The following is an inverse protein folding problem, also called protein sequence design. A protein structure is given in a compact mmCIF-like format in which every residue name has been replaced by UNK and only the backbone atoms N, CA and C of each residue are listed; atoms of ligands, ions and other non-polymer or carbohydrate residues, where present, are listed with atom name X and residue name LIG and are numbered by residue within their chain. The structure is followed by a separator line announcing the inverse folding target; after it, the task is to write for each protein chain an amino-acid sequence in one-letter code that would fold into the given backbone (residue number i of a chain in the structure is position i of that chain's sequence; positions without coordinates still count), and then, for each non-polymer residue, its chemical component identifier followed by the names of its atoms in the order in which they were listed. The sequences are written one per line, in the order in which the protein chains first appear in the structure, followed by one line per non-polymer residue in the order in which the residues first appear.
data_IF_484707975797
#
_entry.id   IF_484707975797
#
_cell.length_a   1.000
_cell.length_b   1.000
_cell.length_c   1.000
_cell.angle_alpha   90.00
_cell.angle_beta   90.00
_cell.angle_gamma   90.00
#
_symmetry.space_group_name_H-M   'P 1'
#
loop_
_entity.id
_entity.type
_entity.pdbx_description
1 polymer ?
#
# COMPACT_ATOMS: atom_id res chain seq x y z
N UNK A 1 12.94 23.78 -14.16
CA UNK A 1 14.27 23.46 -14.23
C UNK A 1 13.69 21.90 -14.18
N UNK A 2 15.24 20.82 -14.60
CA UNK A 2 14.65 19.74 -15.12
C UNK A 2 14.07 19.04 -13.84
N UNK A 3 12.90 18.60 -13.73
CA UNK A 3 12.73 17.43 -12.84
C UNK A 3 13.18 16.03 -12.89
N UNK A 4 14.05 15.47 -12.06
CA UNK A 4 14.76 14.47 -11.58
C UNK A 4 14.24 13.50 -10.72
N UNK A 5 13.77 12.39 -10.79
CA UNK A 5 13.16 11.56 -10.03
C UNK A 5 13.77 10.16 -9.84
N UNK A 6 14.50 9.54 -9.06
CA UNK A 6 14.75 8.43 -8.44
C UNK A 6 14.01 7.22 -8.42
N UNK A 7 14.44 5.93 -8.76
CA UNK A 7 13.57 4.99 -7.97
C UNK A 7 14.38 4.18 -7.88
N UNK A 8 14.69 3.34 -5.93
CA UNK A 8 15.57 2.48 -5.66
C UNK A 8 14.61 1.37 -5.45
N UNK A 9 15.29 0.16 -5.66
CA UNK A 9 15.42 -1.03 -6.40
C UNK A 9 13.94 -1.38 -7.08
N UNK A 10 14.23 -2.33 -8.26
CA UNK A 10 13.20 -2.45 -9.85
C UNK A 10 12.77 -4.19 -9.46
N UNK A 11 12.26 -4.45 -8.34
CA UNK A 11 11.46 -5.32 -8.23
C UNK A 11 9.92 -5.31 -9.19
N UNK A 12 8.84 -5.87 -8.41
CA UNK A 12 7.84 -6.12 -9.07
C UNK A 12 7.33 -4.57 -8.94
N UNK A 13 6.95 -3.91 -7.65
CA UNK A 13 6.22 -2.72 -7.32
C UNK A 13 7.33 -1.64 -7.45
N UNK A 14 8.64 -2.06 -7.77
CA UNK A 14 9.43 -0.57 -8.28
C UNK A 14 9.27 -0.02 -9.41
N UNK A 15 9.59 -1.30 -10.47
CA UNK A 15 9.04 -1.33 -12.26
C UNK A 15 7.85 -0.71 -12.09
N UNK A 16 6.66 -0.73 -11.41
CA UNK A 16 5.49 -0.47 -11.23
C UNK A 16 5.41 1.01 -11.02
N UNK A 17 6.18 1.37 -10.05
CA UNK A 17 6.50 2.89 -9.67
C UNK A 17 7.51 3.98 -10.68
N UNK A 18 8.43 2.62 -10.99
CA UNK A 18 9.13 3.57 -12.29
C UNK A 18 8.29 3.96 -13.64
N UNK A 19 7.42 3.00 -14.22
CA UNK A 19 6.52 2.91 -14.97
C UNK A 19 5.76 4.13 -15.18
N UNK A 20 4.80 4.54 -13.71
CA UNK A 20 3.95 5.33 -13.31
C UNK A 20 5.02 6.59 -13.42
N UNK A 21 5.49 7.30 -12.87
CA UNK A 21 6.79 7.83 -12.95
C UNK A 21 6.86 8.78 -14.33
N UNK A 22 7.57 7.24 -15.05
CA UNK A 22 7.85 7.79 -16.47
C UNK A 22 6.56 7.96 -17.49
N UNK A 23 5.43 8.47 -16.88
CA UNK A 23 3.78 8.97 -17.58
C UNK A 23 3.64 9.96 -17.09
N UNK A 24 4.12 10.19 -15.96
CA UNK A 24 3.63 11.69 -15.56
C UNK A 24 3.93 12.69 -15.89
N UNK A 25 3.49 13.86 -16.27
CA UNK A 25 3.78 15.42 -16.93
C UNK A 25 4.61 15.94 -15.41
N UNK A 26 5.84 16.82 -16.43
CA UNK A 26 6.52 17.21 -15.42
C UNK A 26 7.68 16.72 -15.02
N UNK A 27 8.08 15.20 -15.41
CA UNK A 27 9.15 14.55 -14.98
C UNK A 27 10.26 14.84 -15.94
N UNK A 28 11.60 15.20 -16.31
CA UNK A 28 12.42 15.50 -17.34
C UNK A 28 13.35 14.09 -16.86
N UNK A 29 13.68 13.60 -16.22
CA UNK A 29 14.06 12.40 -16.57
C UNK A 29 14.03 11.46 -14.89
N UNK A 30 13.82 10.16 -14.88
CA UNK A 30 13.62 8.93 -14.40
C UNK A 30 15.26 8.22 -14.31
N UNK A 31 15.67 8.77 -12.86
CA UNK A 31 16.98 7.72 -12.11
C UNK A 31 16.68 6.06 -12.03
N UNK A 32 16.72 5.00 -12.74
CA UNK A 32 16.69 3.80 -11.94
C UNK A 32 17.93 3.46 -11.39
N UNK A 33 17.74 3.24 -9.84
CA UNK A 33 18.81 3.24 -8.99
C UNK A 33 18.90 1.80 -8.00
N UNK A 34 20.05 1.01 -8.77
CA UNK A 34 19.95 -0.38 -8.00
C UNK A 34 21.63 -0.90 -7.52
N UNK A 35 22.02 -1.74 -7.22
CA UNK A 35 23.33 -2.56 -6.39
C UNK A 35 23.66 -3.31 -7.99
N UNK A 36 23.22 -3.43 -8.86
CA UNK A 36 24.01 -4.09 -10.04
C UNK A 36 23.47 -3.81 -11.77
N UNK A 37 24.64 -3.01 -12.23
CA UNK A 37 24.62 -2.48 -13.12
C UNK A 37 24.02 -3.26 -14.43
N UNK A 38 24.16 -4.88 -14.55
CA UNK A 38 23.61 -5.11 -15.64
C UNK A 38 21.91 -5.37 -15.01
N UNK A 39 21.56 -5.38 -13.95
CA UNK A 39 19.42 -5.76 -13.52
C UNK A 39 19.34 -3.97 -13.80
N UNK A 40 20.43 -3.22 -13.53
CA UNK A 40 19.61 -1.76 -13.99
C UNK A 40 19.47 -1.68 -15.42
N UNK A 41 20.29 -1.55 -16.31
CA UNK A 41 19.75 -2.04 -17.81
C UNK A 41 19.35 -3.09 -18.62
N UNK A 42 18.99 -4.19 -17.56
CA UNK A 42 17.53 -4.81 -18.18
C UNK A 42 16.48 -4.66 -17.88
N UNK A 43 16.58 -3.93 -16.49
CA UNK A 43 15.11 -3.07 -15.94
C UNK A 43 14.97 -1.38 -16.85
N UNK A 44 15.71 -1.21 -17.59
CA UNK A 44 15.98 0.17 -18.18
C UNK A 44 15.09 -0.09 -19.62
N UNK A 45 15.66 -1.58 -20.32
CA UNK A 45 15.67 -2.31 -21.21
C UNK A 45 13.76 -2.35 -21.33
N UNK A 46 13.60 -3.29 -20.06
CA UNK A 46 12.01 -3.72 -20.11
C UNK A 46 11.31 -2.61 -20.03
N UNK A 47 11.58 -1.62 -18.96
CA UNK A 47 10.72 -0.09 -18.86
C UNK A 47 10.70 0.30 -20.52
N UNK A 48 11.63 1.06 -21.25
CA UNK A 48 11.58 0.96 -22.65
C UNK A 48 10.80 0.21 -23.28
N UNK A 49 10.75 -0.76 -23.65
CA UNK A 49 9.78 -1.56 -24.74
C UNK A 49 8.57 -1.39 -23.71
N UNK A 50 8.23 -1.32 -22.05
CA UNK A 50 7.06 -1.23 -21.72
C UNK A 50 6.61 0.55 -21.91
N UNK A 51 7.48 1.10 -22.56
CA UNK A 51 7.02 2.50 -22.97
C UNK A 51 6.93 3.23 -24.56
N UNK A 52 6.75 2.11 -24.99
CA UNK A 52 6.98 1.90 -27.10
C UNK A 52 5.71 1.87 -27.22
N UNK A 53 5.45 2.82 -28.16
CA UNK A 53 4.16 3.34 -28.88
C UNK A 53 3.29 2.32 -28.83
N UNK A 54 3.56 0.97 -29.31
CA UNK A 54 2.71 0.15 -29.88
C UNK A 54 2.49 -0.99 -28.85
N UNK A 55 2.99 -0.99 -27.76
CA UNK A 55 3.25 -1.90 -26.60
C UNK A 55 1.33 -1.85 -25.91
N UNK A 56 1.15 -2.78 -24.96
CA UNK A 56 0.06 -3.65 -24.84
C UNK A 56 -1.01 -2.76 -24.10
N UNK A 57 -2.33 -2.83 -23.72
CA UNK A 57 -3.36 -2.39 -22.74
C UNK A 57 -3.20 -2.00 -21.54
N UNK A 58 -1.69 -2.11 -20.72
CA UNK A 58 -0.80 -1.83 -19.92
C UNK A 58 -0.17 0.18 -19.95
N UNK A 59 -0.06 0.22 -21.21
CA UNK A 59 0.16 1.12 -21.58
C UNK A 59 -1.01 2.37 -22.23
N UNK A 60 -1.77 1.97 -22.89
CA UNK A 60 -3.12 2.37 -23.17
C UNK A 60 -4.49 1.24 -22.78
N UNK A 61 -5.34 1.75 -21.77
CA UNK A 61 -6.27 1.31 -21.38
C UNK A 61 -6.59 2.51 -20.22
N UNK A 62 -8.13 1.83 -19.99
CA UNK A 62 -8.57 2.92 -19.13
C UNK A 62 -8.01 4.10 -18.21
N UNK A 63 -7.27 3.39 -17.61
CA UNK A 63 -6.19 4.72 -16.75
C UNK A 63 -5.21 5.08 -17.66
N UNK A 64 -4.70 4.67 -18.63
CA UNK A 64 -3.63 5.51 -19.20
C UNK A 64 -3.95 7.24 -18.91
N UNK A 65 -2.57 7.59 -18.78
CA UNK A 65 -2.74 9.35 -19.05
C UNK A 65 -3.33 9.84 -19.99
N UNK A 66 -4.44 10.89 -20.12
CA UNK A 66 -4.93 11.28 -21.53
C UNK A 66 -4.08 12.55 -22.18
N UNK A 67 -3.35 12.35 -23.45
CA UNK A 67 -2.84 13.04 -23.92
C UNK A 67 -1.55 12.63 -24.31
N UNK A 68 -0.56 13.40 -25.20
CA UNK A 68 0.68 12.45 -25.58
C UNK A 68 1.75 12.47 -24.05
N UNK A 69 1.70 10.79 -24.00
CA UNK A 69 2.79 10.77 -23.01
C UNK A 69 3.90 11.46 -23.11
N UNK A 70 4.49 11.28 -21.68
CA UNK A 70 5.50 12.46 -21.48
C UNK A 70 6.77 11.17 -21.62
N UNK A 71 7.67 11.20 -21.96
CA UNK A 71 9.29 10.60 -21.89
C UNK A 71 10.31 11.15 -21.91
N UNK A 72 10.41 10.96 -20.64
CA UNK A 72 11.48 11.52 -19.60
C UNK A 72 12.88 10.22 -19.94
N UNK A 73 13.88 11.04 -19.99
CA UNK A 73 15.52 10.40 -20.34
C UNK A 73 15.49 9.09 -19.17
N UNK A 74 15.86 8.08 -19.40
CA UNK A 74 15.52 7.39 -18.48
C UNK A 74 17.36 6.62 -18.08
N UNK A 75 17.30 7.23 -16.99
CA UNK A 75 19.29 6.81 -16.90
C UNK A 75 19.38 5.55 -15.31
N UNK A 76 20.49 5.27 -15.30
CA UNK A 76 21.21 4.44 -14.12
C UNK A 76 21.83 4.54 -13.46
N UNK A 77 21.91 4.65 -11.98
CA UNK A 77 23.03 4.74 -10.95
C UNK A 77 23.25 3.46 -9.81
N UNK A 78 24.36 3.73 -10.05
CA UNK A 78 24.38 2.14 -8.63
C UNK A 78 24.30 2.75 -7.30
N UNK A 79 23.89 2.04 -6.25
CA UNK A 79 23.91 2.48 -4.89
C UNK A 79 25.01 2.63 -4.05
N UNK A 80 26.25 2.89 -5.36
CA UNK A 80 27.56 2.83 -4.67
C UNK A 80 28.06 3.93 -4.81
N UNK A 81 27.55 4.80 -5.70
CA UNK A 81 28.18 6.34 -6.29
C UNK A 81 27.06 7.20 -5.35
N UNK A 82 27.51 8.29 -5.52
CA UNK A 82 26.31 9.58 -4.79
C UNK A 82 24.84 9.48 -5.78
N UNK A 83 24.34 9.02 -5.32
CA UNK A 83 23.06 8.23 -6.18
C UNK A 83 21.94 9.43 -5.56
N UNK A 84 22.11 10.60 -4.68
CA UNK A 84 21.44 11.41 -4.56
C UNK A 84 21.64 12.98 -4.84
N UNK A 85 22.74 12.66 -6.07
CA UNK A 85 22.95 13.85 -6.54
C UNK A 85 21.60 14.38 -7.36
N UNK A 86 21.34 15.21 -7.38
CA UNK A 86 20.82 16.66 -8.40
C UNK A 86 19.50 15.64 -8.49
N UNK A 87 18.73 14.93 -7.79
CA UNK A 87 17.22 14.24 -7.54
C UNK A 87 16.82 15.36 -6.61
N UNK A 88 15.20 15.70 -7.37
CA UNK A 88 14.63 16.46 -6.21
C UNK A 88 13.20 15.36 -5.85
N UNK A 89 13.42 14.17 -6.13
CA UNK A 89 12.40 13.09 -5.11
C UNK A 89 13.52 12.07 -5.43
N UNK A 90 12.75 10.86 -4.42
CA UNK A 90 13.28 9.24 -4.70
C UNK A 90 12.09 8.58 -3.91
N UNK A 91 11.85 7.73 -4.80
CA UNK A 91 10.54 5.93 -4.39
C UNK A 91 11.84 5.25 -4.10
N UNK A 92 11.51 4.66 -3.02
CA UNK A 92 12.16 4.02 -2.40
C UNK A 92 11.28 2.43 -2.56
N UNK A 93 11.45 1.53 -3.46
CA UNK A 93 10.50 0.63 -3.46
C UNK A 93 11.49 -0.93 -3.28
N UNK A 94 12.74 -1.13 -2.87
CA UNK A 94 13.82 -2.09 -2.58
C UNK A 94 13.14 -2.89 -1.21
N UNK A 95 14.03 -3.53 -1.08
CA UNK A 95 13.36 -4.73 0.48
C UNK A 95 13.29 -4.60 1.98
N UNK A 96 12.87 -4.40 2.45
CA UNK A 96 11.82 -3.72 3.76
C UNK A 96 13.35 -3.63 4.61
N UNK A 97 14.02 -4.58 4.94
CA UNK A 97 15.24 -4.15 5.84
C UNK A 97 16.62 -3.16 5.67
N UNK A 98 15.98 -2.97 4.14
CA UNK A 98 16.90 -1.33 3.10
C UNK A 98 16.46 0.36 3.49
N UNK A 99 15.13 -0.09 3.96
CA UNK A 99 14.23 1.08 4.09
C UNK A 99 14.90 2.31 5.17
N UNK A 100 15.14 2.09 5.93
CA UNK A 100 16.00 3.19 6.89
C UNK A 100 17.35 3.89 6.38
N UNK A 101 18.25 3.08 6.14
CA UNK A 101 19.44 3.61 5.65
C UNK A 101 19.20 4.13 4.36
N UNK A 102 18.24 3.81 3.16
CA UNK A 102 17.95 4.62 2.25
C UNK A 102 17.69 5.66 2.73
N UNK A 103 16.15 5.95 2.72
CA UNK A 103 15.24 6.94 3.40
C UNK A 103 16.39 7.60 4.72
N UNK A 104 16.92 7.75 4.89
CA UNK A 104 18.12 8.42 5.52
C UNK A 104 19.13 9.27 4.89
N UNK A 105 19.44 8.59 4.11
CA UNK A 105 20.35 8.99 3.38
C UNK A 105 19.77 10.10 2.14
N UNK A 106 18.40 9.82 1.44
CA UNK A 106 17.80 10.66 1.02
C UNK A 106 17.71 12.17 1.24
N UNK A 107 16.83 11.64 2.77
CA UNK A 107 16.07 12.90 3.66
C UNK A 107 17.39 13.67 3.92
N UNK A 108 18.85 13.41 4.30
CA UNK A 108 19.71 13.63 4.94
C UNK A 108 20.51 14.77 3.61
N UNK A 109 20.49 14.01 2.39
CA UNK A 109 20.77 15.05 1.37
C UNK A 109 19.48 15.94 0.89
N UNK A 110 18.75 15.85 1.66
CA UNK A 110 17.40 16.96 1.04
C UNK A 110 16.68 16.21 0.31
N UNK A 111 16.42 15.59 -0.08
CA UNK A 111 15.36 14.95 -1.06
C UNK A 111 14.39 14.16 -0.51
N UNK A 112 13.76 14.45 -0.97
CA UNK A 112 11.53 14.06 -0.59
C UNK A 112 12.00 12.72 -0.74
N UNK A 113 11.23 11.49 -0.08
CA UNK A 113 11.20 10.00 0.05
C UNK A 113 9.57 10.01 -0.05
N UNK A 114 9.35 9.09 -1.21
CA UNK A 114 7.80 8.40 -0.85
C UNK A 114 8.63 6.23 -1.13
N UNK A 115 8.59 6.42 0.25
CA UNK A 115 8.79 4.94 0.93
C UNK A 115 7.95 3.75 0.95
N UNK A 116 8.00 3.04 0.41
CA UNK A 116 7.32 1.68 0.52
C UNK A 116 6.94 1.04 1.85
N UNK A 117 5.82 0.51 2.11
CA UNK A 117 5.65 -0.10 3.43
C UNK A 117 6.40 -1.07 3.91
N UNK A 118 6.85 -1.32 5.35
CA UNK A 118 6.75 -0.85 6.46
C UNK A 118 8.22 0.19 6.34
N UNK A 119 8.55 1.03 6.92
CA UNK A 119 9.70 1.96 6.95
C UNK A 119 10.47 1.22 7.80
N UNK A 120 10.41 0.24 8.61
CA UNK A 120 10.95 -0.44 9.76
C UNK A 120 10.71 -1.79 9.95
N UNK A 121 11.51 -3.06 10.27
CA UNK A 121 10.94 -4.24 10.71
C UNK A 121 9.87 -4.24 12.08
N UNK A 122 10.42 -3.52 12.96
CA UNK A 122 10.21 -3.61 14.30
C UNK A 122 9.45 -2.65 14.41
N UNK A 123 8.12 -2.42 15.85
CA UNK A 123 7.47 -1.48 16.02
C UNK A 123 8.47 -0.09 16.70
N UNK A 124 9.12 -0.21 17.81
CA UNK A 124 10.02 0.14 17.91
C UNK A 124 11.29 1.14 17.09
N UNK A 125 11.28 0.30 16.36
CA UNK A 125 12.24 1.14 15.07
C UNK A 125 11.61 2.05 14.36
N UNK A 126 10.37 1.94 13.78
CA UNK A 126 9.15 2.45 13.25
C UNK A 126 8.86 3.64 14.04
N UNK A 127 8.91 3.74 15.14
CA UNK A 127 8.49 4.89 16.02
C UNK A 127 9.37 5.66 16.36
N UNK A 128 11.02 5.04 16.42
CA UNK A 128 12.15 5.88 16.59
C UNK A 128 12.55 6.88 15.08
N UNK A 129 12.14 5.79 14.24
CA UNK A 129 12.46 6.48 12.49
C UNK A 129 11.48 7.47 12.08
N UNK A 130 10.11 7.05 12.83
CA UNK A 130 9.09 8.32 12.32
C UNK A 130 9.57 9.44 13.05
N UNK A 131 9.83 9.63 14.47
CA UNK A 131 10.23 10.82 14.84
C UNK A 131 11.22 11.18 14.78
N UNK A 132 12.18 10.51 13.90
CA UNK A 132 13.97 10.89 13.31
C UNK A 132 13.05 11.78 11.75
N UNK A 133 12.36 10.77 10.91
CA UNK A 133 12.11 11.62 10.05
C UNK A 133 11.14 12.59 9.43
N UNK A 134 10.47 12.73 9.99
CA UNK A 134 9.45 13.74 10.32
C UNK A 134 9.84 14.99 11.16
N UNK A 135 10.96 14.81 11.86
CA UNK A 135 11.94 16.10 12.62
C UNK A 135 12.43 16.68 11.47
N UNK A 136 13.07 16.04 10.21
CA UNK A 136 13.41 17.12 9.34
C UNK A 136 12.82 17.77 8.21
N UNK A 137 13.13 18.92 8.11
CA UNK A 137 12.32 19.95 7.11
C UNK A 137 12.35 19.09 5.84
N UNK A 138 12.06 18.11 5.49
CA UNK A 138 12.49 17.29 4.02
C UNK A 138 10.98 16.51 3.74
N UNK A 139 10.15 16.75 2.90
CA UNK A 139 8.97 16.17 2.83
C UNK A 139 9.31 14.08 2.85
N UNK A 140 8.62 13.58 3.62
CA UNK A 140 8.69 12.16 3.75
C UNK A 140 7.06 11.37 3.25
N UNK A 141 6.97 10.45 2.89
CA UNK A 141 5.93 9.98 2.46
C UNK A 141 5.90 8.28 3.00
N UNK A 142 4.74 7.15 3.43
CA UNK A 142 4.53 6.57 3.49
C UNK A 142 4.09 5.50 2.03
N UNK A 143 4.06 4.59 1.27
CA UNK A 143 3.46 4.48 0.40
C UNK A 143 2.28 3.52 0.47
N UNK A 144 0.98 3.94 1.76
CA UNK A 144 0.17 3.60 1.99
C UNK A 144 -0.95 3.60 0.73
N UNK A 145 -0.74 3.30 -0.65
CA UNK A 145 -1.94 3.19 -2.11
C UNK A 145 -2.95 3.41 -1.39
N UNK A 146 -3.81 2.54 -0.64
CA UNK A 146 -5.28 2.77 -0.27
C UNK A 146 -5.93 3.91 -0.24
N UNK A 147 -5.20 4.71 0.93
CA UNK A 147 -5.58 5.87 0.90
C UNK A 147 -5.69 7.05 -0.37
N UNK A 148 -5.00 6.82 -1.46
CA UNK A 148 -5.19 7.17 -2.75
C UNK A 148 -6.06 6.90 -3.44
N UNK A 149 -7.36 5.86 -3.47
CA UNK A 149 -8.01 5.23 -3.97
C UNK A 149 -9.36 5.67 -3.42
N UNK A 150 -9.89 6.18 -4.91
CA UNK A 150 -11.08 7.43 -4.72
C UNK A 150 -12.47 6.87 -4.02
N UNK A 151 -12.66 5.40 -4.03
CA UNK A 151 -13.99 4.91 -3.31
C UNK A 151 -13.49 4.96 -2.21
N UNK A 152 -12.18 4.85 -1.40
CA UNK A 152 -11.84 4.89 0.02
C UNK A 152 -11.81 6.68 0.56
N UNK A 153 -11.12 7.82 -0.41
CA UNK A 153 -11.31 8.82 -0.03
C UNK A 153 -12.77 9.10 -0.33
N UNK A 154 -13.50 8.59 -1.00
CA UNK A 154 -15.13 9.51 -0.93
C UNK A 154 -15.99 8.35 0.23
N UNK A 155 -15.61 7.42 0.33
CA UNK A 155 -15.86 6.86 2.01
C UNK A 155 -15.76 7.47 2.93
N UNK A 156 -14.19 8.04 2.92
CA UNK A 156 -14.19 8.66 4.42
C UNK A 156 -14.47 10.13 4.06
N UNK A 157 -14.95 10.90 3.11
CA UNK A 157 -15.52 12.14 3.06
C UNK A 157 -17.09 11.81 3.81
N UNK A 158 -17.91 10.74 3.20
CA UNK A 158 -18.98 10.16 3.71
C UNK A 158 -19.27 10.10 5.29
N UNK A 159 -17.97 9.21 5.69
CA UNK A 159 -18.12 9.14 7.21
C UNK A 159 -17.93 10.71 8.03
N UNK A 160 -17.12 11.19 7.19
CA UNK A 160 -16.76 12.28 8.27
C UNK A 160 -18.04 13.93 8.00
N UNK A 161 -18.78 13.32 6.75
CA UNK A 161 -19.65 14.65 6.18
C UNK A 161 -21.41 14.68 7.30
N UNK A 162 -21.54 13.51 8.09
CA UNK A 162 -22.48 13.12 8.90
C UNK A 162 -23.61 12.22 8.39
N UNK A 163 -23.46 12.19 7.18
CA UNK A 163 -24.34 11.48 5.99
C UNK A 163 -25.06 10.46 6.38
N UNK A 164 -24.09 9.81 7.32
CA UNK A 164 -24.57 7.81 7.79
C UNK A 164 -25.03 7.97 8.84
N UNK A 165 -25.76 9.14 9.59
CA UNK A 165 -25.76 9.46 11.09
C UNK A 165 -24.93 8.47 12.13
N UNK A 166 -25.38 8.07 12.69
CA UNK A 166 -24.55 7.10 13.65
C UNK A 166 -23.80 5.49 12.95
N UNK A 167 -22.51 5.54 12.99
CA UNK A 167 -21.60 4.71 12.34
C UNK A 167 -22.10 3.59 13.28
N UNK A 168 -22.37 2.13 12.62
CA UNK A 168 -22.66 0.84 13.69
C UNK A 168 -21.26 -0.16 13.41
N UNK A 169 -21.63 -0.54 12.24
CA UNK A 169 -20.46 -1.50 12.15
C UNK A 169 -19.97 -1.36 10.74
N UNK A 170 -18.49 -1.63 10.73
CA UNK A 170 -17.77 -2.16 9.12
C UNK A 170 -17.48 -3.34 9.29
N UNK A 171 -17.58 -3.72 7.40
CA UNK A 171 -17.32 -4.91 7.62
C UNK A 171 -15.70 -4.45 6.07
N UNK A 172 -14.46 -5.39 6.32
CA UNK A 172 -13.64 -5.24 5.30
C UNK A 172 -13.11 -6.39 4.96
N UNK A 173 -12.60 -6.73 3.57
CA UNK A 173 -12.22 -7.75 3.26
C UNK A 173 -10.72 -7.16 2.63
N UNK A 174 -9.30 -8.05 2.90
CA UNK A 174 -8.53 -8.34 1.99
C UNK A 174 -8.21 -9.55 1.50
N UNK A 175 -8.86 -9.76 0.14
CA UNK A 175 -8.37 -11.80 0.17
C UNK A 175 -7.29 -11.49 -1.29
N UNK A 176 -6.49 -11.96 -1.28
CA UNK A 176 -5.48 -12.00 -2.38
C UNK A 176 -6.07 -12.99 -3.69
N UNK A 177 -5.86 -12.85 -4.83
CA UNK A 177 -5.91 -13.49 -6.00
C UNK A 177 -4.47 -13.93 -7.13
N UNK A 178 -3.49 -14.88 -5.85
CA UNK A 178 -2.50 -15.30 -6.52
C UNK A 178 -2.11 -16.14 -5.42
N UNK A 179 -0.83 -16.84 -5.81
CA UNK A 179 0.07 -17.53 -5.06
C UNK A 179 1.31 -17.18 -4.47
N UNK A 180 1.49 -17.03 -3.19
CA UNK A 180 2.61 -16.47 -2.39
C UNK A 180 3.73 -17.05 -2.81
N UNK A 181 4.73 -16.61 -3.05
CA UNK A 181 5.95 -17.50 -2.89
C UNK A 181 6.34 -18.02 -2.08
N UNK A 182 6.34 -19.85 -2.09
CA UNK A 182 7.04 -20.45 -0.76
C UNK A 182 8.26 -19.71 0.41
N UNK A 183 9.02 -18.94 -0.96
CA UNK A 183 10.55 -18.71 -0.15
C UNK A 183 10.41 -17.33 0.35
N UNK A 184 9.02 -16.48 0.29
CA UNK A 184 9.01 -15.45 0.40
C UNK A 184 8.34 -15.34 1.87
N UNK A 185 7.22 -16.42 2.13
CA UNK A 185 6.33 -16.73 3.51
C UNK A 185 6.90 -16.62 4.37
N UNK A 186 8.43 -17.17 4.92
CA UNK A 186 8.78 -17.14 6.35
C UNK A 186 9.40 -15.54 6.51
N UNK A 187 8.94 -15.13 5.62
CA UNK A 187 9.87 -13.85 5.78
C UNK A 187 9.46 -12.32 5.69
N UNK A 188 7.65 -12.74 5.37
CA UNK A 188 7.15 -11.35 5.27
C UNK A 188 6.41 -11.22 6.38
N UNK A 189 7.04 -11.85 7.33
CA UNK A 189 6.41 -10.92 8.87
C UNK A 189 4.70 -11.35 8.87
N UNK A 190 4.07 -12.35 7.87
CA UNK A 190 3.02 -13.16 7.77
C UNK A 190 1.79 -12.41 7.79
N UNK A 191 0.41 -12.89 7.56
CA UNK A 191 -0.73 -12.63 7.66
C UNK A 191 -0.76 -10.99 7.92
N UNK A 192 -0.57 -10.63 9.01
CA UNK A 192 -1.10 -9.56 9.60
C UNK A 192 0.05 -8.39 9.76
N UNK A 193 1.30 -8.68 9.34
CA UNK A 193 1.65 -7.47 8.70
C UNK A 193 2.34 -7.20 6.92
N UNK A 194 2.16 -8.36 6.62
CA UNK A 194 1.84 -8.48 4.74
C UNK A 194 0.80 -8.24 4.28
N UNK A 195 -0.59 -8.92 4.65
CA UNK A 195 -1.65 -8.80 3.97
C UNK A 195 -2.46 -7.51 4.53
N UNK A 196 -3.06 -7.83 5.91
CA UNK A 196 -3.69 -7.55 6.56
C UNK A 196 -3.06 -5.77 7.71
N UNK A 197 -1.68 -5.68 7.13
CA UNK A 197 -1.50 -4.26 7.73
C UNK A 197 -2.50 -3.17 6.60
N UNK A 198 -2.67 -3.17 5.48
CA UNK A 198 -3.05 -2.22 5.00
C UNK A 198 -4.98 -1.79 5.13
N UNK A 199 -5.94 -3.37 5.74
CA UNK A 199 -6.96 -2.91 6.59
C UNK A 199 -6.59 -2.12 7.77
N UNK A 200 -5.52 -2.32 8.68
CA UNK A 200 -4.85 -1.68 9.89
C UNK A 200 -4.87 -0.28 10.08
N UNK A 201 -4.19 -0.36 8.71
CA UNK A 201 -4.26 1.71 8.06
C UNK A 201 -5.10 2.32 7.67
N UNK A 202 -5.66 1.38 6.84
CA UNK A 202 -7.42 1.98 5.89
C UNK A 202 -8.24 2.32 6.96
N UNK A 203 -8.47 1.26 7.86
CA UNK A 203 -9.86 1.11 8.67
C UNK A 203 -9.40 2.40 9.92
N UNK A 204 -8.83 2.37 10.83
CA UNK A 204 -8.40 3.27 11.67
C UNK A 204 -8.05 4.80 10.87
N UNK A 205 -7.64 5.24 9.89
CA UNK A 205 -7.90 6.56 8.75
C UNK A 205 -9.13 6.44 8.49
N UNK A 206 -9.81 5.83 7.85
CA UNK A 206 -11.13 6.10 7.27
C UNK A 206 -11.98 6.61 8.54
N UNK A 207 -11.51 6.23 9.80
CA UNK A 207 -12.51 6.49 11.09
C UNK A 207 -11.85 7.95 11.75
N UNK A 208 -10.67 8.12 11.20
CA UNK A 208 -10.39 9.23 12.09
C UNK A 208 -10.38 8.70 13.52
N UNK A 209 -10.56 7.66 13.96
CA UNK A 209 -11.02 7.21 15.71
C UNK A 209 -9.75 6.31 15.47
N UNK A 210 -9.12 6.76 16.99
CA UNK A 210 -8.15 5.08 17.72
C UNK A 210 -8.72 3.86 18.38
N UNK A 211 -7.93 2.84 17.64
CA UNK A 211 -8.61 1.97 18.08
C UNK A 211 -8.16 1.15 19.33
N UNK A 212 -8.77 0.64 20.03
CA UNK A 212 -8.56 0.64 21.63
C UNK A 212 -7.88 -1.05 21.43
N UNK A 213 -8.95 -1.76 20.70
CA UNK A 213 -8.58 -3.34 21.30
C UNK A 213 -8.60 -4.16 19.73
N UNK A 214 -8.10 -5.52 19.57
CA UNK A 214 -8.13 -6.04 18.69
C UNK A 214 -8.41 -7.57 18.84
N UNK A 215 -9.66 -8.22 18.63
CA UNK A 215 -9.40 -10.08 18.85
C UNK A 215 -9.43 -10.40 17.74
N UNK A 216 -8.73 -11.12 17.22
CA UNK A 216 -8.14 -12.18 15.83
C UNK A 216 -8.11 -13.63 16.04
N UNK A 217 -8.60 -14.41 14.74
CA UNK A 217 -8.51 -16.11 14.74
C UNK A 217 -8.07 -16.52 13.07
N UNK A 218 -7.14 -17.40 13.11
CA UNK A 218 -6.91 -17.78 11.71
C UNK A 218 -6.34 -19.41 11.78
N UNK A 219 -6.31 -19.65 10.66
CA UNK A 219 -5.89 -21.02 10.48
C UNK A 219 -5.18 -21.25 9.04
N UNK A 220 -4.90 -22.32 9.12
CA UNK A 220 -3.85 -23.22 7.43
C UNK A 220 -5.25 -24.00 7.27
N UNK A 221 -5.85 -23.23 5.85
CA UNK A 221 -6.77 -24.25 4.89
C UNK A 221 -6.46 -24.83 3.30
N UNK A 222 -5.02 -24.57 3.13
CA UNK A 222 -5.15 -24.34 2.24
C UNK A 222 -3.29 -25.41 1.62
N UNK A 223 -2.78 -24.23 1.60
CA UNK A 223 -1.33 -24.36 1.64
C UNK A 223 0.04 -24.76 2.85
N UNK A 224 0.60 -25.82 2.75
CA UNK A 224 1.83 -26.19 3.97
C UNK A 224 2.26 -25.26 4.08
N UNK A 225 3.21 -24.71 3.50
CA UNK A 225 4.11 -23.69 3.66
C UNK A 225 3.81 -22.30 4.48
N UNK A 226 2.65 -22.66 5.09
CA UNK A 226 1.81 -20.99 5.84
C UNK A 226 2.37 -21.74 7.25
N UNK A 227 1.80 -23.29 7.45
CA UNK A 227 2.13 -23.82 8.83
C UNK A 227 3.18 -24.27 8.80
N UNK A 228 4.23 -24.66 8.10
CA UNK A 228 5.52 -24.87 7.78
C UNK A 228 6.55 -23.93 8.54
N UNK A 229 6.15 -22.13 8.38
CA UNK A 229 6.39 -21.26 8.56
C UNK A 229 5.75 -20.45 9.80
N UNK A 230 5.13 -21.31 10.58
CA UNK A 230 4.09 -20.70 11.73
C UNK A 230 3.26 -19.46 11.25
N UNK A 231 2.39 -18.97 9.66
CA UNK A 231 2.00 -18.32 9.28
C UNK A 231 0.75 -18.54 9.27
N UNK A 232 -0.82 -17.84 8.59
CA UNK A 232 -1.87 -18.30 8.13
C UNK A 232 -2.02 -17.85 6.95
N UNK A 233 -2.98 -19.08 6.18
CA UNK A 233 -3.97 -17.99 5.28
C UNK A 233 -4.55 -17.79 4.99
N UNK A 234 -5.47 -18.14 5.93
CA UNK A 234 -6.74 -17.56 6.03
C UNK A 234 -7.31 -16.75 7.98
N UNK A 235 -7.29 -15.41 8.04
CA UNK A 235 -7.42 -14.81 8.93
C UNK A 235 -8.74 -14.25 9.27
N UNK A 236 -9.08 -13.89 10.73
CA UNK A 236 -10.62 -12.95 10.78
C UNK A 236 -10.24 -12.54 11.58
N UNK A 237 -10.21 -10.71 11.72
CA UNK A 237 -10.14 -9.89 13.10
C UNK A 237 -11.49 -8.80 13.51
N UNK A 238 -11.03 -8.56 14.69
CA UNK A 238 -12.46 -7.52 15.15
C UNK A 238 -11.42 -6.50 15.87
N UNK A 239 -11.66 -4.90 15.45
CA UNK A 239 -10.98 -4.20 15.89
C UNK A 239 -12.26 -3.41 16.50
N UNK A 240 -11.93 -2.76 17.75
CA UNK A 240 -13.27 -2.12 18.57
C UNK A 240 -12.76 -0.72 18.76
N UNK A 241 -13.21 0.19 18.35
CA UNK A 241 -12.80 2.16 18.86
C UNK A 241 -13.58 1.96 19.81
N UNK A 242 -12.55 3.67 20.40
CA UNK A 242 -13.30 4.28 21.47
C UNK A 242 -14.68 3.93 21.70
N UNK A 243 -15.51 4.85 20.66
CA UNK A 243 -16.81 5.00 20.58
C UNK A 243 -17.59 3.82 20.65
N UNK A 244 -17.25 2.64 20.91
CA UNK A 244 -17.53 1.27 20.64
C UNK A 244 -17.82 0.83 19.24
N UNK A 245 -17.82 1.85 17.79
CA UNK A 245 -17.93 0.87 16.58
C UNK A 245 -16.90 0.05 16.53
N UNK A 246 -17.41 -1.26 15.86
CA UNK A 246 -15.97 -2.40 15.54
C UNK A 246 -16.17 -2.65 13.67
N UNK A 247 -15.00 -3.18 13.91
CA UNK A 247 -14.46 -3.17 12.24
C UNK A 247 -14.23 -4.98 12.30
N UNK A 248 -15.24 -5.44 11.47
CA UNK A 248 -14.75 -7.14 11.04
C UNK A 248 -14.26 -7.29 9.87
N UNK A 249 -13.39 -7.73 9.94
CA UNK A 249 -12.16 -8.20 8.74
C UNK A 249 -12.20 -9.53 8.54
N UNK A 250 -11.71 -10.01 7.38
CA UNK A 250 -11.26 -11.10 6.56
C UNK A 250 -10.43 -10.55 5.71
N UNK A 251 -9.18 -12.07 5.81
CA UNK A 251 -7.79 -11.98 5.43
C UNK A 251 -8.15 -13.05 4.67
N UNK A 252 -7.63 -13.58 3.50
CA UNK A 252 -7.32 -15.19 2.86
C UNK A 252 -6.45 -14.42 1.92
N UNK A 253 -5.54 -15.42 1.69
CA UNK A 253 -4.76 -15.13 0.86
C UNK A 253 -5.15 -16.71 -0.42
N UNK A 254 -4.96 -16.20 -1.95
CA UNK A 254 -5.04 -17.14 -3.15
C UNK A 254 -7.15 -17.36 -2.93
N UNK A 255 -7.43 -16.68 -3.16
CA UNK A 255 -9.36 -16.69 -3.13
C UNK A 255 -9.30 -16.82 -4.80
N UNK A 256 -9.58 -18.22 -5.40
CA UNK A 256 -9.88 -18.51 -7.50
C UNK A 256 -10.53 -17.25 -7.34
N UNK A 257 -12.16 -16.38 -6.98
CA UNK A 257 -12.56 -15.36 -7.71
C UNK A 257 -12.19 -14.41 -7.63
N UNK A 258 -11.03 -13.61 -7.58
CA UNK A 258 -10.60 -13.09 -8.12
C UNK A 258 -10.14 -11.96 -6.61
N UNK A 259 -9.45 -10.65 -6.85
CA UNK A 259 -8.74 -9.86 -6.13
C UNK A 259 -9.92 -9.07 -4.92
N UNK A 260 -9.92 -9.63 -4.14
CA UNK A 260 -11.24 -8.73 -2.75
C UNK A 260 -10.58 -7.97 -2.23
N UNK A 261 -10.82 -6.36 -2.45
CA UNK A 261 -10.19 -5.83 -1.47
C UNK A 261 -11.47 -4.18 -1.54
N UNK A 262 -12.12 -4.34 -0.42
CA UNK A 262 -13.56 -3.47 -0.06
C UNK A 262 -13.48 -3.22 1.17
N UNK A 263 -14.30 -2.58 1.73
CA UNK A 263 -14.91 -1.64 3.24
C UNK A 263 -16.42 -1.61 2.87
N UNK A 264 -17.17 -1.75 3.18
CA UNK A 264 -18.49 -1.25 3.59
C UNK A 264 -18.83 -1.08 5.18
N UNK A 265 -19.14 0.33 5.05
CA UNK A 265 -19.32 0.92 6.41
C UNK A 265 -20.94 1.49 6.66
N UNK A 266 -21.35 0.62 7.76
CA UNK A 266 -23.12 0.76 7.81
C UNK A 266 -23.06 2.17 8.93
N UNK A 267 -24.27 2.96 8.65
CA UNK A 267 -24.75 3.42 9.52
C UNK A 267 -25.65 3.62 9.38
N UNK A 268 -26.67 4.34 10.96
CA UNK A 268 -28.15 4.67 10.90
C UNK A 268 -29.10 4.64 9.95
N UNK A 269 -28.32 5.48 9.04
CA UNK A 269 -29.36 6.67 8.13
C UNK A 269 -28.77 6.42 6.61
N UNK A 270 -27.56 5.78 6.49
CA UNK A 270 -26.71 5.59 5.13
C UNK A 270 -25.70 4.39 5.06
N UNK A 271 -25.41 3.45 4.29
CA UNK A 271 -24.17 2.95 4.25
C UNK A 271 -23.72 2.71 2.59
N UNK A 272 -22.19 3.15 3.12
CA UNK A 272 -21.11 3.09 2.00
C UNK A 272 -20.36 2.27 1.20
N UNK A 273 -19.71 2.10 0.16
CA UNK A 273 -18.81 1.04 0.31
C UNK A 273 -18.02 1.71 -0.57
N UNK A 274 -16.02 0.93 -0.57
CA UNK A 274 -15.36 1.15 -1.83
C UNK A 274 -15.07 -0.13 -1.84
N UNK A 275 -14.49 -0.19 -3.10
CA UNK A 275 -14.74 -1.82 -3.58
C UNK A 275 -15.00 -2.30 -3.70
N UNK A 276 -16.44 -2.00 -4.27
CA UNK A 276 -17.85 -2.44 -4.36
C UNK A 276 -18.00 -2.15 -5.78
N UNK A 277 -17.31 -3.42 -7.07
CA UNK A 277 -17.87 -2.36 -8.36
C UNK A 277 -18.01 -3.31 -9.62
N UNK A 278 -18.46 -3.42 -10.89
CA UNK A 278 -18.25 -4.78 -11.69
C UNK A 278 -17.09 -5.73 -11.91
N UNK A 279 -16.47 -5.86 -10.94
CA UNK A 279 -15.69 -6.31 -11.03
C UNK A 279 -15.27 -7.06 -10.26
N UNK A 280 -16.25 -6.98 -8.41
CA UNK A 280 -16.29 -7.41 -7.23
C UNK A 280 -16.06 -9.07 -7.67
N UNK A 281 -15.30 -10.00 -6.91
CA UNK A 281 -15.20 -11.31 -7.07
C UNK A 281 -15.95 -12.08 -6.60
N UNK A 282 -17.68 -12.02 -6.34
CA UNK A 282 -18.51 -12.41 -5.73
C UNK A 282 -19.88 -12.40 -6.53
N UNK A 283 -19.89 -14.07 -7.10
CA UNK A 283 -21.43 -14.09 -7.89
C UNK A 283 -22.32 -13.91 -7.52
N UNK A 284 -23.42 -13.29 -7.31
CA UNK A 284 -25.03 -13.12 -6.89
C UNK A 284 -25.39 -14.51 -6.79
N UNK A 285 -26.23 -15.28 -5.89
CA UNK A 285 -26.98 -16.11 -6.03
C UNK A 285 -28.71 -15.43 -6.03
N UNK A 286 -29.10 -14.65 -6.35
CA UNK A 286 -29.99 -14.36 -6.34
C UNK A 286 -30.98 -13.94 -8.53
N UNK A 287 -31.62 -14.87 -8.40
CA UNK A 287 -32.39 -14.75 -9.36
C UNK A 287 -32.28 -13.59 -10.35
N UNK A 288 -31.88 -13.79 -11.49
CA UNK A 288 -31.80 -12.30 -12.53
C UNK A 288 -30.76 -11.66 -12.70
N UNK A 289 -29.48 -12.08 -11.23
CA UNK A 289 -28.40 -11.18 -11.26
C UNK A 289 -27.25 -11.63 -12.22
N UNK A 290 -26.88 -10.87 -12.98
CA UNK A 290 -25.58 -11.55 -13.85
C UNK A 290 -24.18 -11.78 -12.74
N UNK A 291 -23.21 -12.55 -13.09
CA UNK A 291 -21.87 -12.86 -12.70
C UNK A 291 -21.19 -11.49 -13.31
N UNK A 292 -19.93 -11.03 -12.13
CA UNK A 292 -18.93 -10.09 -12.97
C UNK A 292 -19.16 -10.33 -13.95
N UNK A 293 -18.53 -9.73 -15.16
CA UNK A 293 -17.97 -9.73 -16.06
C UNK A 293 -16.35 -9.86 -16.35
N UNK A 294 -15.44 -9.53 -15.07
CA UNK A 294 -14.38 -9.92 -15.31
C UNK A 294 -14.12 -9.72 -13.87
N UNK A 295 -12.70 -10.12 -13.16
CA UNK A 295 -12.47 -10.13 -11.86
C UNK A 295 -10.95 -9.35 -11.80
N UNK A 296 -10.39 -8.46 -10.46
CA UNK A 296 -9.15 -8.36 -10.62
C UNK A 296 -8.21 -9.23 -10.73
N UNK A 297 -7.71 -9.33 -11.72
CA UNK A 297 -6.19 -10.33 -11.39
C UNK A 297 -5.12 -10.02 -9.88
N UNK A 298 -5.16 -8.76 -10.03
CA UNK A 298 -4.16 -8.48 -8.74
C UNK A 298 -4.10 -7.33 -7.70
N UNK A 299 -3.68 -6.86 -7.01
CA UNK A 299 -3.91 -5.72 -6.36
C UNK A 299 -3.44 -4.42 -6.92
N UNK A 300 -2.21 -5.06 -8.07
CA UNK A 300 -1.42 -4.26 -8.86
C UNK A 300 -2.72 -3.30 -9.69
N UNK A 301 -3.21 -4.27 -10.48
CA UNK A 301 -4.50 -4.05 -11.20
C UNK A 301 -5.30 -3.44 -10.37
N UNK A 302 -5.83 -3.60 -9.57
CA UNK A 302 -7.18 -3.46 -8.41
C UNK A 302 -6.43 -1.60 -8.04
N UNK A 303 -5.25 -1.07 -8.08
CA UNK A 303 -5.52 -0.31 -7.61
C UNK A 303 -4.32 0.45 -8.40
N UNK A 304 -4.15 0.41 -9.36
CA UNK A 304 -3.68 1.54 -10.44
C UNK A 304 -3.53 2.75 -10.46
N UNK A 305 -5.22 3.24 -10.29
CA UNK A 305 -5.41 4.76 -10.30
C UNK A 305 -5.19 5.19 -8.83
N UNK A 306 -4.94 4.44 -8.10
CA UNK A 306 -4.47 4.97 -6.58
C UNK A 306 -3.09 4.75 -6.51
N UNK A 307 -2.20 4.21 -7.14
CA UNK A 307 -0.65 4.30 -7.23
C UNK A 307 -0.62 5.51 -8.30
N UNK A 308 -1.28 5.66 -9.52
CA UNK A 308 -0.99 6.95 -10.08
C UNK A 308 -1.05 8.04 -9.58
N UNK A 309 -2.29 8.38 -8.33
CA UNK A 309 -2.62 9.67 -7.78
C UNK A 309 -1.49 10.25 -6.38
N UNK A 310 -0.97 8.55 -5.80
CA UNK A 310 0.08 8.57 -5.41
C UNK A 310 1.28 9.16 -5.78
N UNK A 311 2.13 8.84 -6.82
CA UNK A 311 3.18 9.60 -7.43
C UNK A 311 2.60 10.74 -8.04
N UNK A 312 1.35 11.50 -8.53
CA UNK A 312 1.06 13.24 -8.60
C UNK A 312 0.74 13.55 -7.35
N UNK A 313 0.40 12.88 -6.50
CA UNK A 313 0.67 13.89 -4.98
C UNK A 313 1.96 14.01 -4.50
N UNK A 314 3.34 12.88 -4.70
CA UNK A 314 4.64 12.95 -4.27
C UNK A 314 5.10 13.92 -4.61
N UNK A 315 4.90 14.38 -6.20
CA UNK A 315 5.38 15.12 -6.95
C UNK A 315 4.68 16.73 -6.86
N UNK A 316 3.60 16.83 -6.75
CA UNK A 316 2.80 17.85 -5.86
C UNK A 316 3.75 18.23 -4.24
N UNK A 317 3.21 17.44 -3.46
CA UNK A 317 4.71 17.32 -2.55
C UNK A 317 6.53 17.98 -2.58
N UNK A 318 6.91 17.15 -3.57
CA UNK A 318 7.74 17.62 -4.33
C UNK A 318 8.10 19.57 -4.22
N UNK A 319 6.82 19.87 -5.10
CA UNK A 319 6.39 21.52 -5.88
C UNK A 319 6.28 22.29 -4.79
N UNK A 320 6.27 21.53 -3.54
CA UNK A 320 5.32 22.83 -2.47
C UNK A 320 4.02 22.57 -2.51
N UNK A 321 3.63 22.01 -3.55
CA UNK A 321 2.20 22.64 -3.47
C UNK A 321 0.78 21.63 -3.04
N UNK A 322 1.62 20.55 -2.36
CA UNK A 322 0.23 19.89 -1.35
C UNK A 322 1.40 19.09 -0.40
N UNK A 323 1.06 19.19 0.74
CA UNK A 323 1.50 18.29 1.76
C UNK A 323 1.48 16.63 2.31
N UNK A 324 2.60 16.00 2.71
CA UNK A 324 2.11 14.62 2.61
C UNK A 324 0.79 14.00 3.72
N UNK A 325 0.36 13.42 2.78
CA UNK A 325 -1.11 12.59 3.66
C UNK A 325 -0.84 11.09 4.16
N UNK A 326 0.16 10.79 4.18
CA UNK A 326 0.59 9.47 4.56
C UNK A 326 2.09 9.78 5.47
N UNK A 327 2.45 10.27 6.94
CA UNK A 327 3.22 10.66 7.42
C UNK A 327 3.95 8.95 8.17
N UNK A 328 5.05 9.12 8.16
CA UNK A 328 5.95 7.62 8.81
C UNK A 328 5.10 7.42 10.25
N UNK A 329 4.49 8.44 11.13
CA UNK A 329 3.91 7.82 12.17
C UNK A 329 2.34 7.00 12.09
N UNK A 330 1.52 7.14 10.88
CA UNK A 330 0.84 6.70 10.39
C UNK A 330 0.40 4.99 11.02
N UNK A 331 1.99 4.68 10.25
CA UNK A 331 1.95 3.59 10.16
C UNK A 331 2.23 2.94 11.84
N UNK A 332 2.68 3.34 12.67
CA UNK A 332 2.77 2.76 13.71
C UNK A 332 1.45 2.47 14.45
N UNK A 333 -0.11 2.59 13.98
CA UNK A 333 -1.31 1.77 14.64
C UNK A 333 -1.17 0.97 13.23
N UNK A 334 -1.20 0.71 12.43
CA UNK A 334 -0.63 -0.39 11.61
C UNK A 334 -0.27 -1.50 12.04
N UNK A 335 0.95 -1.43 12.79
CA UNK A 335 1.72 -2.33 13.15
C UNK A 335 1.70 -2.87 14.35
N UNK A 336 1.24 -1.87 15.46
CA UNK A 336 0.58 -2.44 16.54
C UNK A 336 -0.33 -2.90 16.71
N UNK A 337 -1.30 -2.93 15.83
CA UNK A 337 -2.69 -3.42 15.69
C UNK A 337 -2.17 -5.02 14.95
N UNK A 338 -1.18 -5.12 14.11
CA UNK A 338 -0.79 -6.41 13.72
C UNK A 338 -0.15 -6.88 14.89
N UNK A 339 0.66 -6.78 15.70
CA UNK A 339 1.10 -7.06 16.52
C UNK A 339 -0.12 -7.66 17.43
N UNK A 340 -1.19 -6.78 18.14
CA UNK A 340 -1.73 -7.18 18.89
C UNK A 340 -3.23 -8.11 18.18
N UNK A 341 -3.02 -8.23 16.83
CA UNK A 341 -3.95 -9.64 16.44
C UNK A 341 -3.13 -10.90 16.57
N UNK A 342 -1.50 -11.00 16.03
CA UNK A 342 -1.06 -11.82 16.40
C UNK A 342 -0.78 -12.60 17.69
N UNK A 343 -0.60 -11.73 18.80
CA UNK A 343 -0.81 -11.95 20.18
C UNK A 343 -2.10 -12.29 20.35
N UNK A 344 -3.37 -11.74 19.93
CA UNK A 344 -4.75 -12.46 20.24
C UNK A 344 -5.07 -13.94 19.75
N UNK A 345 -4.22 -14.18 18.64
CA UNK A 345 -4.47 -15.38 18.15
C UNK A 345 -3.29 -16.44 19.09
N UNK A 346 -2.45 -15.84 19.61
CA UNK A 346 -1.90 -16.39 20.46
C UNK A 346 -2.35 -16.85 21.94
N UNK A 347 -2.92 -15.74 22.75
CA UNK A 347 -3.75 -15.75 23.61
C UNK A 347 -5.31 -16.28 23.60
N UNK A 348 -5.73 -16.85 22.64
CA UNK A 348 -7.13 -16.47 22.49
C UNK A 348 -8.02 -15.91 23.29
N UNK A 349 -7.81 -14.44 22.97
CA UNK A 349 -8.54 -13.42 23.25
C UNK A 349 -8.16 -12.13 22.73
N UNK A 350 -9.24 -10.82 23.18
CA UNK A 350 -8.79 -9.71 23.07
C UNK A 350 -7.48 -8.99 23.59
N UNK A 351 -6.74 -8.29 22.62
CA UNK A 351 -5.90 -7.78 23.25
C UNK A 351 -5.84 -5.88 22.99
N UNK A 352 -5.76 -5.45 24.08
CA UNK A 352 -5.79 -3.55 24.09
C UNK A 352 -4.87 -3.40 23.20
N UNK A 353 -4.52 -2.35 22.75
CA UNK A 353 -3.21 -1.46 22.00
C UNK A 353 -2.57 -1.20 23.24
N UNK A 354 -3.27 -1.18 24.17
CA UNK A 354 -1.81 -0.19 25.50
C UNK A 354 -0.95 -1.24 26.12
N UNK A 355 -1.05 -2.76 25.40
CA UNK A 355 -0.63 -4.31 26.28
C UNK A 355 0.53 -4.07 24.88
N UNK A 356 0.51 -3.15 23.59
CA UNK A 356 1.85 -3.14 22.67
C UNK A 356 2.59 -1.83 23.18
N UNK A 357 3.63 -2.41 23.82
CA UNK A 357 4.56 -1.38 23.49
C UNK A 357 5.37 -1.04 22.33
N UNK A 358 5.72 -0.18 21.95
CA UNK A 358 6.97 0.60 21.23
C UNK A 358 8.18 0.85 21.88
#
# INVERSE_FOLDING_TARGET
MSTRIGVVGLGRIGRMHARNIAQEDGVDELVLIGRTAGKLEDAKAQLQSELAPDAGPDLRGAHAPAGPVNRPVISTVLLTEDWTDGLDGVIIASSTHTHPDLARTALTAGVPVLVEKPIGLKLEETAALSAEFEALDVPIMVAYHRRYDEGFQTLRERIHSGEMGTIRVIHSAGHDHFHVDPEFIPTSGGVWRDLLIHEFDTIPWLMGEAPVSIFASGGVLDEQAYADSGDLDTATAVITFESGVQALISGARNIASGQDVNTVVYGSDAAFAAGIDSHSPVTSTEPGVAPPESTYADFIERFEPAFRREVRHFLAVINGDATSLTLPSDGIVAAKLALAAEESVRRGRPVRLDEITA
#
